data_IF_827484480680
#
_entry.id   IF_827484480680
#
_cell.length_a   1.000
_cell.length_b   1.000
_cell.length_c   1.000
_cell.angle_alpha   90.00
_cell.angle_beta   90.00
_cell.angle_gamma   90.00
#
_symmetry.space_group_name_H-M   'P 1'
#
loop_
_entity.id
_entity.type
_entity.pdbx_description
1 polymer ?
#
# COMPACT_ATOMS: atom_id res chain seq x y z
N UNK A 1 -13.49 5.97 -6.27
CA UNK A 1 -12.97 5.77 -5.39
C UNK A 1 -11.93 4.50 -5.20
N UNK A 2 -11.43 4.56 -4.20
CA UNK A 2 -9.92 3.78 -4.53
C UNK A 2 -10.22 2.02 -4.69
N UNK A 3 -11.35 1.56 -4.50
CA UNK A 3 -11.73 0.26 -4.71
C UNK A 3 -11.68 0.22 -5.93
N UNK A 4 -12.43 1.11 -6.77
CA UNK A 4 -12.72 1.44 -8.61
C UNK A 4 -11.20 1.35 -9.02
N UNK A 5 -10.39 2.11 -8.55
CA UNK A 5 -8.97 1.90 -9.05
C UNK A 5 -8.21 0.82 -8.96
N UNK A 6 -8.24 0.17 -7.93
CA UNK A 6 -7.61 -0.81 -7.57
C UNK A 6 -8.21 -2.22 -8.72
N UNK A 7 -9.45 -2.05 -9.06
CA UNK A 7 -10.05 -3.04 -9.95
C UNK A 7 -9.63 -2.90 -11.12
N UNK A 8 -9.47 -1.57 -11.31
CA UNK A 8 -8.55 -1.17 -12.93
C UNK A 8 -7.43 -1.62 -12.84
N UNK A 9 -6.81 -1.28 -12.18
CA UNK A 9 -5.10 -2.16 -12.02
C UNK A 9 -5.16 -3.28 -12.46
N UNK A 10 -5.88 -4.19 -11.36
CA UNK A 10 -5.93 -5.58 -11.22
C UNK A 10 -6.78 -6.10 -12.58
N UNK A 11 -7.03 -5.65 -13.64
CA UNK A 11 -8.13 -6.14 -14.41
C UNK A 11 -9.54 -6.95 -13.71
N UNK A 12 -10.33 -6.52 -12.88
CA UNK A 12 -11.19 -6.86 -12.32
C UNK A 12 -12.67 -5.94 -12.75
N UNK A 13 -13.79 -6.82 -13.04
CA UNK A 13 -14.66 -5.84 -13.50
C UNK A 13 -15.76 -5.85 -11.67
N UNK A 14 -15.50 -6.68 -11.11
CA UNK A 14 -15.66 -6.16 -9.83
C UNK A 14 -14.76 -6.54 -8.17
N UNK A 15 -15.03 -5.96 -7.24
CA UNK A 15 -14.02 -5.96 -6.75
C UNK A 15 -14.53 -7.39 -5.55
N UNK A 16 -13.61 -7.93 -5.09
CA UNK A 16 -13.58 -9.56 -4.25
C UNK A 16 -12.41 -9.33 -2.94
N UNK A 17 -12.65 -9.82 -1.92
CA UNK A 17 -12.71 -9.53 -0.42
C UNK A 17 -11.34 -9.39 -0.21
N UNK A 18 -10.32 -9.60 -1.48
CA UNK A 18 -8.53 -9.48 -1.36
C UNK A 18 -8.45 -8.15 -1.96
N UNK A 19 -9.53 -7.10 -2.73
CA UNK A 19 -9.44 -6.05 -3.29
C UNK A 19 -9.61 -5.11 -1.95
N UNK A 20 -10.55 -5.40 -1.03
CA UNK A 20 -11.24 -4.81 0.04
C UNK A 20 -9.69 -4.73 0.94
N UNK A 21 -9.37 -6.13 1.51
CA UNK A 21 -8.28 -6.02 2.08
C UNK A 21 -7.20 -5.06 1.84
N UNK A 22 -6.61 -5.10 0.05
CA UNK A 22 -5.76 -4.16 -0.14
C UNK A 22 -6.18 -2.49 0.26
N UNK A 23 -7.50 -2.36 -0.01
CA UNK A 23 -7.85 -1.04 -0.05
C UNK A 23 -7.60 -0.39 1.55
N UNK A 24 -8.07 -1.02 2.49
CA UNK A 24 -8.06 -0.76 3.81
C UNK A 24 -6.68 -0.78 4.48
N UNK A 25 -5.98 -2.19 3.29
CA UNK A 25 -4.15 -1.76 3.58
C UNK A 25 -3.74 -0.39 3.46
N UNK A 26 -4.24 0.37 2.21
CA UNK A 26 -3.27 1.34 1.46
C UNK A 26 -4.24 2.67 2.76
N UNK A 27 -5.29 2.53 2.85
CA UNK A 27 -5.72 3.68 3.29
C UNK A 27 -4.77 3.73 5.14
N UNK A 28 -4.87 2.33 5.71
CA UNK A 28 -4.32 2.42 7.08
C UNK A 28 -2.64 2.91 6.87
N UNK A 29 -2.31 2.75 5.71
CA UNK A 29 -0.85 3.31 5.41
C UNK A 29 -0.43 4.97 5.61
N UNK A 30 -1.94 5.06 4.77
CA UNK A 30 -2.30 7.00 4.87
C UNK A 30 -3.04 7.41 6.05
N UNK A 31 -3.72 6.69 6.64
CA UNK A 31 -3.66 7.16 8.17
C UNK A 31 -2.57 6.82 9.36
N UNK A 32 -1.56 6.44 8.80
CA UNK A 32 -0.35 6.02 9.92
C UNK A 32 0.15 7.23 10.68
N UNK A 33 0.04 7.92 9.21
CA UNK A 33 1.25 9.09 10.34
C UNK A 33 0.06 10.23 10.52
N UNK A 34 -1.47 10.37 10.79
CA UNK A 34 -1.98 10.83 11.42
C UNK A 34 -2.17 10.26 13.08
N UNK A 35 -2.79 8.97 13.42
CA UNK A 35 -2.94 8.17 14.29
C UNK A 35 -1.66 7.65 15.52
N UNK A 36 -0.44 7.74 14.65
CA UNK A 36 1.24 7.10 15.00
C UNK A 36 2.04 8.33 14.81
N UNK A 37 1.16 9.21 14.58
CA UNK A 37 2.36 10.70 14.80
C UNK A 37 3.07 10.73 16.10
N UNK A 38 2.30 10.57 17.29
CA UNK A 38 3.10 11.13 18.47
C UNK A 38 3.96 10.08 18.61
N UNK A 39 3.92 8.61 18.38
CA UNK A 39 4.69 7.33 18.33
C UNK A 39 6.23 7.26 17.65
N UNK A 40 5.85 8.10 16.37
CA UNK A 40 6.76 8.57 15.38
C UNK A 40 8.08 9.38 15.89
N UNK A 41 7.14 10.64 16.67
CA UNK A 41 7.89 11.82 16.95
C UNK A 41 8.48 11.49 18.11
N UNK A 42 7.85 10.24 19.35
CA UNK A 42 8.39 9.81 20.37
C UNK A 42 10.22 8.93 20.61
N UNK A 43 9.81 8.10 19.33
CA UNK A 43 10.47 6.99 18.78
C UNK A 43 11.73 7.67 17.54
N UNK A 44 11.14 8.16 17.26
CA UNK A 44 12.25 8.74 15.68
C UNK A 44 12.13 9.73 15.34
N UNK A 45 12.09 10.78 16.06
CA UNK A 45 11.53 12.49 15.54
C UNK A 45 12.00 13.01 14.34
N UNK A 46 13.36 12.77 13.68
CA UNK A 46 14.06 13.14 12.74
C UNK A 46 13.14 12.89 11.32
N UNK A 47 12.43 12.15 11.41
CA UNK A 47 11.64 11.18 10.43
C UNK A 47 10.16 12.26 10.20
N UNK A 48 9.50 13.45 11.14
CA UNK A 48 8.78 14.32 10.72
C UNK A 48 9.12 15.94 11.69
N UNK A 49 10.56 16.00 11.69
CA UNK A 49 11.35 17.20 11.85
C UNK A 49 11.26 18.75 11.02
N UNK A 50 11.05 18.26 9.57
CA UNK A 50 11.04 19.59 8.72
C UNK A 50 10.17 18.66 7.56
N UNK A 51 9.68 20.20 6.18
CA UNK A 51 8.96 19.41 5.72
C UNK A 51 9.69 18.40 4.73
N UNK A 52 10.72 18.56 4.76
CA UNK A 52 11.49 17.76 3.31
C UNK A 52 11.48 16.43 4.49
N UNK A 53 11.75 15.97 5.38
CA UNK A 53 11.82 14.65 6.32
C UNK A 53 10.03 14.20 5.89
N UNK A 54 8.77 14.91 6.32
CA UNK A 54 7.65 14.67 5.81
C UNK A 54 7.44 14.05 4.26
N UNK A 55 7.89 14.96 3.20
CA UNK A 55 8.02 14.42 2.04
C UNK A 55 8.44 13.55 1.78
N UNK A 56 9.89 13.36 1.85
CA UNK A 56 10.96 12.05 1.95
C UNK A 56 9.68 10.63 2.69
N UNK A 57 9.25 11.48 4.08
CA UNK A 57 7.99 10.04 4.44
C UNK A 57 7.06 9.98 3.60
N UNK A 58 6.45 10.58 3.02
CA UNK A 58 4.96 10.73 2.52
C UNK A 58 5.64 9.59 0.98
N UNK A 59 6.70 10.17 0.54
CA UNK A 59 6.93 9.33 -0.90
C UNK A 59 7.16 7.40 -0.66
N UNK A 60 7.96 7.63 0.44
CA UNK A 60 8.08 5.92 0.93
C UNK A 60 6.77 5.48 0.80
N UNK A 61 5.90 6.20 2.27
CA UNK A 61 4.60 5.73 1.77
C UNK A 61 4.06 5.29 0.15
N UNK A 62 4.00 6.53 -0.39
CA UNK A 62 3.80 6.07 -1.89
C UNK A 62 4.12 4.92 -2.34
N UNK A 63 5.33 4.49 -2.31
CA UNK A 63 5.97 3.68 -2.38
C UNK A 63 5.69 2.29 -2.17
N UNK A 64 5.37 2.15 -1.33
CA UNK A 64 5.14 0.85 -0.21
C UNK A 64 3.64 0.72 -0.71
N UNK A 65 2.59 1.54 -0.81
CA UNK A 65 1.27 1.66 -1.50
C UNK A 65 1.70 0.94 -2.87
N UNK A 66 2.58 1.37 -3.90
CA UNK A 66 2.32 0.22 -5.12
C UNK A 66 2.97 -0.25 -4.99
N UNK A 67 3.90 -0.68 -4.16
CA UNK A 67 4.37 -2.50 -3.65
C UNK A 67 3.20 -3.15 -4.21
N UNK A 68 2.18 -2.68 -2.57
CA UNK A 68 1.23 -3.17 -2.06
C UNK A 68 0.19 -3.63 -3.61
N UNK A 69 0.17 -2.78 -4.61
CA UNK A 69 -0.83 -2.82 -5.50
C UNK A 69 0.16 -3.91 -6.43
N UNK A 70 1.38 -4.10 -6.57
CA UNK A 70 2.13 -4.52 -7.76
C UNK A 70 2.20 -6.01 -7.03
N UNK A 71 2.33 -6.57 -6.01
CA UNK A 71 2.42 -7.65 -4.58
C UNK A 71 1.25 -8.25 -5.32
N UNK A 72 -0.26 -7.39 -5.07
CA UNK A 72 -1.46 -8.44 -5.14
C UNK A 72 -1.84 -8.53 -6.68
N UNK A 73 -1.63 -7.87 -7.60
CA UNK A 73 -1.31 -8.28 -8.89
C UNK A 73 -0.50 -9.07 -9.51
N UNK A 74 0.77 -9.57 -8.76
CA UNK A 74 1.51 -10.31 -8.93
C UNK A 74 1.18 -12.07 -8.90
N UNK A 75 0.42 -11.44 -6.78
CA UNK A 75 0.09 -12.82 -6.66
C UNK A 75 -1.23 -13.44 -7.39
N UNK A 76 -2.25 -13.10 -8.16
CA UNK A 76 -3.07 -13.01 -9.06
C UNK A 76 -2.70 -13.28 -10.37
N UNK A 77 -1.71 -13.50 -10.59
CA UNK A 77 -1.23 -13.85 -12.07
C UNK A 77 -0.30 -15.18 -11.35
N UNK A 78 -0.78 -16.19 -12.37
CA UNK A 78 -0.01 -17.43 -12.65
C UNK A 78 1.55 -16.95 -12.50
N UNK A 79 2.46 -17.73 -12.33
CA UNK A 79 3.99 -17.64 -12.29
C UNK A 79 4.04 -19.11 -13.23
N UNK A 80 5.23 -19.03 -14.53
CA UNK A 80 5.24 -20.50 -14.84
C UNK A 80 5.95 -20.98 -13.80
N UNK A 81 6.68 -20.64 -12.66
CA UNK A 81 6.89 -21.68 -11.71
C UNK A 81 5.97 -22.22 -10.83
N UNK A 82 4.86 -21.64 -10.63
CA UNK A 82 4.08 -22.15 -10.22
C UNK A 82 2.65 -23.22 -11.35
N UNK A 83 2.89 -22.81 -12.23
CA UNK A 83 2.42 -23.83 -13.05
C UNK A 83 3.14 -25.35 -13.23
N UNK A 84 4.27 -24.99 -13.33
CA UNK A 84 5.09 -26.38 -13.26
C UNK A 84 5.01 -27.09 -11.79
N UNK A 85 4.96 -26.75 -10.82
CA UNK A 85 4.56 -26.69 -8.98
C UNK A 85 2.99 -27.84 -9.40
N UNK A 86 2.56 -27.07 -10.36
CA UNK A 86 1.07 -27.69 -9.80
C UNK A 86 0.56 -29.00 -10.72
#
# INVERSE_FOLDING_TARGET
ALVLVLCQHLGLSDPDDDVHRLAFSIVGLAIHLFVGRDIVQALQPQLLANPEAIDAYTERLLGYALAMVAGEKARRQPSLGQELRS
#
